data_IF_560424390961
#
_entry.id   IF_560424390961
#
_cell.length_a   1.000
_cell.length_b   1.000
_cell.length_c   1.000
_cell.angle_alpha   90.00
_cell.angle_beta   90.00
_cell.angle_gamma   90.00
#
_symmetry.space_group_name_H-M   'P 1'
#
loop_
_entity.id
_entity.type
_entity.pdbx_description
1 polymer ?
#
# COMPACT_ATOMS: atom_id res chain seq x y z
N UNK A 1 6.04 42.33 -45.24
CA UNK A 1 5.55 40.96 -44.71
C UNK A 1 4.55 40.94 -43.65
N UNK A 2 3.32 40.04 -43.96
CA UNK A 2 2.01 40.25 -43.40
C UNK A 2 1.79 38.77 -43.21
N UNK A 3 2.40 37.60 -42.75
CA UNK A 3 2.64 36.34 -42.56
C UNK A 3 2.45 35.52 -41.74
N UNK A 4 3.11 36.26 -40.34
CA UNK A 4 3.27 35.85 -39.22
C UNK A 4 2.41 35.86 -38.07
N UNK A 5 1.34 36.38 -38.20
CA UNK A 5 0.01 36.61 -37.25
C UNK A 5 -0.52 35.22 -37.42
N UNK A 6 -1.50 35.08 -38.14
CA UNK A 6 -2.46 33.92 -39.01
C UNK A 6 -1.46 32.61 -38.08
N UNK A 7 -0.09 32.18 -38.29
CA UNK A 7 0.22 31.46 -37.97
C UNK A 7 0.37 30.92 -36.53
N UNK A 8 0.98 32.21 -35.92
CA UNK A 8 0.29 32.31 -34.28
C UNK A 8 -0.64 31.97 -33.60
N UNK A 9 -2.10 32.95 -33.98
CA UNK A 9 -3.45 32.43 -33.77
C UNK A 9 -3.54 31.47 -33.84
N UNK A 10 -3.17 30.38 -35.23
CA UNK A 10 -2.99 28.54 -35.26
C UNK A 10 -2.61 28.12 -34.24
N UNK A 11 -1.66 28.35 -33.89
CA UNK A 11 -0.88 27.87 -32.79
C UNK A 11 -1.75 27.78 -31.45
N UNK A 12 -2.19 28.67 -31.08
CA UNK A 12 -2.80 29.15 -29.78
C UNK A 12 -4.18 28.54 -29.66
N UNK A 13 -4.67 28.58 -30.71
CA UNK A 13 -5.92 27.44 -30.98
C UNK A 13 -6.09 26.11 -30.92
N UNK A 14 -5.28 25.74 -31.45
CA UNK A 14 -4.23 23.89 -31.50
C UNK A 14 -3.81 23.94 -29.63
N UNK A 15 -3.53 24.58 -29.51
CA UNK A 15 -2.65 24.27 -28.20
C UNK A 15 -3.47 24.96 -26.77
N UNK A 16 -4.44 25.33 -27.24
CA UNK A 16 -5.63 25.84 -26.67
C UNK A 16 -6.75 24.69 -26.38
N UNK A 17 -7.03 23.68 -27.71
CA UNK A 17 -7.91 22.69 -27.38
C UNK A 17 -7.19 21.31 -27.23
N UNK A 18 -5.87 21.38 -26.98
CA UNK A 18 -5.26 20.28 -26.31
C UNK A 18 -5.51 20.35 -24.88
N UNK A 19 -5.18 21.82 -24.19
CA UNK A 19 -5.60 21.91 -22.77
C UNK A 19 -7.00 21.82 -22.53
N UNK A 20 -7.82 21.36 -22.83
CA UNK A 20 -9.28 21.13 -23.24
C UNK A 20 -9.57 19.39 -22.45
N UNK A 21 -8.31 18.61 -23.22
CA UNK A 21 -8.58 17.47 -22.87
C UNK A 21 -7.73 16.75 -22.15
N UNK A 22 -6.66 17.51 -21.75
CA UNK A 22 -5.45 17.18 -20.69
C UNK A 22 -6.13 16.55 -19.32
N UNK A 23 -7.69 17.10 -18.88
CA UNK A 23 -8.19 16.38 -17.73
C UNK A 23 -8.67 15.13 -17.82
N UNK A 24 -8.99 14.92 -18.88
CA UNK A 24 -10.04 13.48 -19.26
C UNK A 24 -8.58 12.67 -19.37
N UNK A 25 -7.30 13.15 -20.14
CA UNK A 25 -6.24 11.79 -20.24
C UNK A 25 -5.73 11.78 -18.58
N UNK A 26 -5.90 12.32 -17.95
CA UNK A 26 -5.17 12.74 -16.70
C UNK A 26 -6.07 11.45 -15.84
N UNK A 27 -7.21 12.37 -15.97
CA UNK A 27 -8.58 11.43 -15.61
C UNK A 27 -8.45 9.68 -15.93
N UNK A 28 -8.50 9.45 -17.01
CA UNK A 28 -8.22 8.03 -17.39
C UNK A 28 -7.30 7.06 -16.71
N UNK A 29 -6.38 8.14 -16.32
CA UNK A 29 -5.01 6.93 -15.93
C UNK A 29 -5.47 7.17 -14.16
N UNK A 30 -6.34 7.52 -13.63
CA UNK A 30 -6.98 7.70 -12.21
C UNK A 30 -7.85 6.53 -12.20
N UNK A 31 -8.64 6.33 -13.20
CA UNK A 31 -9.93 5.38 -13.50
C UNK A 31 -9.98 4.02 -13.45
N UNK A 32 -8.60 3.24 -13.46
CA UNK A 32 -8.78 1.73 -13.16
C UNK A 32 -7.57 1.59 -11.93
N UNK A 33 -7.78 1.16 -10.88
CA UNK A 33 -7.32 0.68 -9.87
C UNK A 33 -7.37 -0.87 -10.07
N UNK A 34 -6.83 -1.38 -11.16
CA UNK A 34 -7.56 -2.96 -10.92
C UNK A 34 -7.21 -3.25 -9.75
N UNK A 35 -8.21 -3.56 -8.87
CA UNK A 35 -8.25 -3.82 -7.41
C UNK A 35 -7.95 -5.49 -7.72
N UNK A 36 -6.95 -6.06 -8.53
CA UNK A 36 -6.35 -7.54 -8.26
C UNK A 36 -6.68 -7.80 -6.88
N UNK A 37 -7.58 -8.18 -6.05
CA UNK A 37 -7.89 -8.73 -5.19
C UNK A 37 -7.28 -10.17 -4.89
N UNK A 38 -5.84 -10.39 -4.85
CA UNK A 38 -4.76 -11.00 -4.47
C UNK A 38 -5.20 -11.70 -3.10
N UNK A 39 -5.09 -13.18 -2.88
CA UNK A 39 -6.21 -13.85 -1.86
C UNK A 39 -4.96 -13.75 -0.29
N UNK A 40 -5.21 -12.50 -0.19
CA UNK A 40 -4.56 -12.35 0.92
C UNK A 40 -5.34 -12.52 2.53
N UNK A 41 -6.37 -13.30 2.61
CA UNK A 41 -7.31 -13.54 3.09
C UNK A 41 -6.37 -14.97 3.89
N UNK A 42 -5.93 -15.56 3.32
CA UNK A 42 -4.78 -17.05 3.71
C UNK A 42 -3.63 -16.19 5.20
N UNK A 43 -3.58 -15.29 4.81
CA UNK A 43 -2.20 -14.61 6.03
C UNK A 43 -3.20 -14.40 6.89
N UNK A 44 -4.72 -13.87 6.97
CA UNK A 44 -5.16 -13.66 8.07
C UNK A 44 -5.74 -15.20 9.23
N UNK A 45 -5.54 -14.52 10.64
CA UNK A 45 -6.03 -16.34 11.47
C UNK A 45 -7.41 -16.28 11.94
N UNK A 46 -8.60 -15.35 11.09
CA UNK A 46 -9.78 -15.10 11.44
C UNK A 46 -10.66 -16.19 10.61
N UNK A 47 -11.19 -16.87 11.33
CA UNK A 47 -12.28 -18.17 11.11
C UNK A 47 -13.63 -17.75 10.83
N UNK A 48 -13.95 -16.13 10.07
CA UNK A 48 -15.25 -15.44 10.06
C UNK A 48 -16.03 -15.90 9.11
N UNK A 49 -17.11 -15.74 8.90
CA UNK A 49 -17.85 -15.94 7.60
C UNK A 49 -18.21 -14.50 6.95
N UNK A 50 -17.77 -14.42 5.46
CA UNK A 50 -18.33 -13.04 4.88
C UNK A 50 -19.34 -11.80 5.18
N UNK A 51 -20.42 -12.58 5.78
CA UNK A 51 -21.94 -11.60 6.24
C UNK A 51 -21.10 -11.37 7.56
N UNK A 52 -20.26 -11.92 7.92
CA UNK A 52 -19.61 -11.05 9.25
C UNK A 52 -18.39 -10.01 8.98
N UNK A 53 -17.48 -10.48 8.39
CA UNK A 53 -16.78 -9.42 7.41
C UNK A 53 -17.33 -7.94 6.75
N UNK A 54 -18.71 -8.38 6.41
CA UNK A 54 -19.31 -7.26 5.42
C UNK A 54 -19.73 -6.21 6.84
N UNK A 55 -20.45 -7.00 7.54
CA UNK A 55 -21.11 -6.40 8.37
C UNK A 55 -20.15 -5.88 9.28
N UNK A 56 -18.88 -5.85 9.55
CA UNK A 56 -17.94 -5.18 10.48
C UNK A 56 -17.43 -4.05 9.61
N UNK A 57 -17.24 -4.30 8.08
CA UNK A 57 -16.92 -3.01 7.62
C UNK A 57 -17.77 -1.80 7.16
N UNK A 58 -19.38 -2.74 7.23
CA UNK A 58 -20.06 -1.40 7.30
C UNK A 58 -20.29 -0.73 8.80
N UNK A 59 -19.86 -1.39 9.74
CA UNK A 59 -19.48 -0.46 10.91
C UNK A 59 -18.61 0.81 11.16
N UNK A 60 -17.38 0.25 10.06
CA UNK A 60 -16.84 1.23 10.13
C UNK A 60 -17.00 2.56 9.18
N UNK A 61 -17.74 2.29 8.24
CA UNK A 61 -18.30 3.51 7.16
C UNK A 61 -19.04 4.07 8.25
N UNK A 62 -19.95 4.01 9.18
CA UNK A 62 -20.75 4.49 10.18
C UNK A 62 -19.58 5.66 11.38
N UNK A 63 -18.97 4.22 11.82
CA UNK A 63 -18.31 5.05 12.66
C UNK A 63 -17.27 6.28 12.34
N UNK A 64 -17.02 6.13 11.18
CA UNK A 64 -16.31 7.72 10.28
C UNK A 64 -16.76 8.71 9.82
N UNK A 65 -18.07 8.78 10.84
CA UNK A 65 -18.88 9.79 10.35
C UNK A 65 -19.02 11.29 11.65
N UNK A 66 -18.04 11.35 12.34
CA UNK A 66 -17.35 12.80 13.02
C UNK A 66 -15.48 12.86 13.03
N UNK A 67 -15.39 13.56 12.78
CA UNK A 67 -14.42 14.25 12.87
C UNK A 67 -13.24 13.16 14.21
N UNK A 68 -13.92 13.24 15.04
CA UNK A 68 -12.44 12.63 16.43
C UNK A 68 -12.55 11.05 16.01
N UNK A 69 -13.88 10.13 15.56
CA UNK A 69 -13.56 8.96 15.24
C UNK A 69 -12.51 8.82 13.79
N UNK A 70 -12.51 9.94 13.23
CA UNK A 70 -11.43 9.44 11.98
C UNK A 70 -10.08 9.90 12.20
N UNK A 71 -9.87 10.84 13.54
CA UNK A 71 -8.67 11.30 13.59
C UNK A 71 -8.23 9.58 14.80
N UNK A 72 -9.20 8.93 15.40
CA UNK A 72 -8.52 8.45 16.28
C UNK A 72 -8.32 6.61 15.12
N UNK A 73 -8.99 6.68 14.73
CA UNK A 73 -8.75 5.72 13.20
C UNK A 73 -7.41 6.14 12.49
N UNK A 74 -6.77 7.42 11.85
CA UNK A 74 -5.83 7.66 11.51
C UNK A 74 -4.44 7.52 12.45
N UNK A 75 -4.64 7.79 14.06
CA UNK A 75 -3.78 7.55 15.07
C UNK A 75 -3.56 5.77 14.97
N UNK A 76 -4.43 5.25 14.79
CA UNK A 76 -4.77 4.04 15.11
C UNK A 76 -3.77 3.13 13.89
N UNK A 77 -4.04 3.27 12.59
CA UNK A 77 -3.41 3.00 11.51
C UNK A 77 -2.01 3.32 11.28
N UNK A 78 -1.72 4.60 11.78
CA UNK A 78 -0.64 5.35 11.92
C UNK A 78 0.80 4.40 12.97
N UNK A 79 0.21 4.37 14.11
CA UNK A 79 0.58 3.71 14.93
C UNK A 79 1.14 1.78 14.75
N UNK A 80 -0.17 0.71 14.01
CA UNK A 80 0.27 -0.57 13.40
C UNK A 80 1.31 -0.22 12.12
N UNK A 81 1.16 0.84 11.63
CA UNK A 81 2.75 1.30 10.85
C UNK A 81 3.90 1.24 11.72
N UNK A 82 3.79 1.85 12.38
CA UNK A 82 4.99 2.72 13.23
C UNK A 82 5.71 0.96 14.00
N UNK A 83 4.52 0.56 14.03
CA UNK A 83 5.07 -1.14 14.77
C UNK A 83 6.17 -1.72 13.97
N UNK A 84 5.58 -1.91 12.72
CA UNK A 84 6.17 -2.68 11.56
C UNK A 84 7.38 -1.94 11.68
N UNK A 85 7.52 -0.61 11.24
CA UNK A 85 8.64 -0.29 10.98
C UNK A 85 9.89 -0.16 12.09
N UNK A 86 9.73 0.11 13.15
CA UNK A 86 10.31 -0.49 14.21
C UNK A 86 11.09 -1.81 14.33
N UNK A 87 9.95 -2.85 14.22
CA UNK A 87 10.65 -4.15 13.99
C UNK A 87 11.62 -4.50 12.65
N UNK A 88 11.26 -3.46 11.34
CA UNK A 88 12.11 -3.47 10.35
C UNK A 88 13.35 -2.77 10.76
N UNK A 89 13.28 -2.48 11.99
CA UNK A 89 14.55 -1.45 12.33
C UNK A 89 14.44 -0.05 11.42
N UNK A 90 13.76 0.36 10.54
CA UNK A 90 13.61 1.66 10.00
C UNK A 90 13.56 3.16 11.11
N UNK A 91 14.16 4.11 10.25
CA UNK A 91 14.37 5.30 10.68
C UNK A 91 13.16 5.86 11.10
N UNK A 92 13.42 6.23 12.40
CA UNK A 92 12.17 7.02 13.33
C UNK A 92 11.30 8.38 12.69
N UNK A 93 10.52 8.08 11.39
CA UNK A 93 9.85 9.30 10.56
C UNK A 93 8.63 9.24 10.83
N UNK A 94 8.26 10.76 11.08
CA UNK A 94 6.40 10.88 11.15
C UNK A 94 6.00 10.62 9.96
N UNK A 95 5.11 9.33 10.13
CA UNK A 95 4.22 8.65 9.24
C UNK A 95 2.76 9.80 9.23
N UNK A 96 2.61 10.14 7.93
CA UNK A 96 1.21 11.09 7.73
C UNK A 96 0.41 10.22 6.49
N UNK A 97 -0.65 9.53 7.28
CA UNK A 97 -1.56 9.22 6.52
C UNK A 97 -2.39 10.07 5.35
N UNK A 98 -2.49 9.44 4.37
CA UNK A 98 -2.93 10.54 3.14
C UNK A 98 -4.56 9.94 3.49
N UNK A 99 -4.78 8.78 2.80
CA UNK A 99 -5.96 8.11 2.49
C UNK A 99 -5.93 6.93 2.82
N UNK A 100 -6.86 6.20 3.36
CA UNK A 100 -7.60 4.93 3.77
C UNK A 100 -8.96 4.62 3.38
N UNK A 101 -8.98 3.29 3.52
CA UNK A 101 -9.90 2.43 2.78
C UNK A 101 -10.36 0.90 3.81
N UNK A 102 -11.51 0.53 3.89
CA UNK A 102 -11.77 -0.89 3.99
C UNK A 102 -11.90 -1.65 3.11
N UNK A 103 -11.05 -3.06 2.86
CA UNK A 103 -11.08 -3.75 2.07
C UNK A 103 -11.50 -5.12 2.78
N UNK A 104 -12.74 -6.11 1.87
CA UNK A 104 -12.97 -7.02 2.11
C UNK A 104 -12.26 -8.02 1.14
N UNK A 105 -11.40 -9.25 1.84
CA UNK A 105 -10.93 -10.31 1.45
C UNK A 105 -11.33 -11.99 1.33
N UNK A 106 -12.12 -12.69 1.17
CA UNK A 106 -12.82 -13.50 1.48
C UNK A 106 -13.72 -13.25 3.10
N UNK A 107 -13.20 -14.16 4.00
CA UNK A 107 -14.21 -13.35 5.08
C UNK A 107 -13.04 -13.21 5.92
N UNK A 108 -12.20 -11.95 5.79
CA UNK A 108 -11.58 -11.63 6.65
C UNK A 108 -11.35 -9.88 6.15
N UNK A 109 -11.17 -8.81 7.04
CA UNK A 109 -11.35 -7.35 6.96
C UNK A 109 -10.04 -6.95 6.84
N UNK A 110 -9.72 -5.85 6.16
CA UNK A 110 -8.07 -5.30 6.00
C UNK A 110 -8.62 -3.79 5.94
N UNK A 111 -7.57 -3.52 6.28
CA UNK A 111 -7.66 -1.46 6.03
C UNK A 111 -5.93 -1.16 4.96
N UNK A 112 -6.45 -0.63 4.20
CA UNK A 112 -5.47 -0.23 2.92
C UNK A 112 -5.69 1.16 3.71
N UNK A 113 -4.21 1.54 3.14
CA UNK A 113 -3.27 2.96 3.55
C UNK A 113 -2.45 3.22 2.87
N UNK A 114 -2.63 4.52 2.04
CA UNK A 114 -1.47 5.58 1.58
C UNK A 114 -0.77 6.56 2.45
N UNK A 115 0.17 6.11 2.82
CA UNK A 115 1.23 7.26 3.22
C UNK A 115 2.38 8.21 3.10
N UNK A 116 2.81 8.94 3.67
CA UNK A 116 4.23 9.78 3.66
C UNK A 116 4.59 9.67 4.68
N UNK A 117 6.16 9.35 4.32
CA UNK A 117 7.05 10.15 5.46
C UNK A 117 7.50 11.48 5.35
N UNK A 118 9.17 11.58 5.80
CA UNK A 118 9.85 12.46 5.44
C UNK A 118 10.59 12.08 3.82
N UNK A 119 10.90 10.80 4.00
CA UNK A 119 12.10 10.12 2.82
C UNK A 119 11.06 9.57 1.62
N UNK A 120 10.22 9.56 2.29
CA UNK A 120 9.29 8.27 1.19
C UNK A 120 7.69 8.39 1.01
N UNK A 121 7.19 7.44 0.38
CA UNK A 121 5.72 7.14 0.31
C UNK A 121 5.73 5.50 -0.09
N UNK A 122 4.14 5.29 0.65
CA UNK A 122 3.94 4.03 0.56
C UNK A 122 2.49 3.51 1.02
N UNK A 123 2.20 2.36 0.68
CA UNK A 123 1.18 1.85 0.89
C UNK A 123 0.76 0.57 1.38
N UNK A 124 0.03 0.31 2.50
CA UNK A 124 0.19 -0.38 3.44
C UNK A 124 -1.34 -1.39 3.57
N UNK A 125 -1.14 -2.90 3.78
CA UNK A 125 -2.63 -3.24 4.19
C UNK A 125 -2.49 -4.30 5.21
N UNK A 126 -2.89 -3.98 6.42
CA UNK A 126 -3.46 -3.88 8.05
C UNK A 126 -4.71 -4.78 8.35
N UNK A 127 -4.29 -6.22 8.57
CA UNK A 127 -5.36 -7.31 8.82
C UNK A 127 -6.24 -6.49 9.81
N UNK A 128 -7.41 -6.16 9.58
CA UNK A 128 -7.97 -5.81 11.69
C UNK A 128 -8.16 -7.00 12.85
N UNK A 129 -8.26 -8.03 11.84
CA UNK A 129 -8.16 -9.32 13.10
C UNK A 129 -6.63 -8.98 14.10
N UNK A 130 -5.59 -9.19 13.55
CA UNK A 130 -4.41 -8.79 14.20
C UNK A 130 -3.62 -7.60 14.61
N UNK A 131 -4.26 -6.88 13.83
CA UNK A 131 -3.43 -5.36 13.57
C UNK A 131 -2.86 -4.96 13.46
N UNK A 132 -1.37 -6.24 12.58
CA UNK A 132 -0.40 -6.49 11.63
C UNK A 132 -0.68 -5.74 10.36
N UNK A 133 0.47 -4.92 10.09
CA UNK A 133 0.82 -5.00 8.49
C UNK A 133 1.15 -6.18 7.58
N UNK A 134 0.28 -6.57 7.06
CA UNK A 134 0.02 -7.93 6.12
C UNK A 134 0.31 -7.99 4.45
N UNK A 135 0.70 -6.32 4.31
CA UNK A 135 1.64 -5.86 3.04
C UNK A 135 2.52 -4.53 3.01
N UNK A 136 3.11 -4.35 2.68
CA UNK A 136 4.05 -3.00 2.17
C UNK A 136 4.42 -2.70 0.98
N UNK A 137 4.07 -1.66 0.15
CA UNK A 137 4.89 -0.73 -0.51
C UNK A 137 5.40 0.57 0.25
N UNK A 138 6.73 0.54 -0.10
CA UNK A 138 7.60 1.65 0.49
C UNK A 138 8.31 1.94 -0.29
N UNK A 139 8.53 3.29 -0.82
CA UNK A 139 9.64 3.73 -1.77
C UNK A 139 10.01 5.44 -0.96
N UNK A 140 11.38 5.10 -0.24
CA UNK A 140 12.31 5.50 0.01
C UNK A 140 13.51 6.03 -0.59
N UNK A 141 13.79 7.42 -0.62
CA UNK A 141 14.17 8.71 -1.83
C UNK A 141 15.77 7.69 -0.91
N UNK A 142 15.72 7.38 0.46
CA UNK A 142 16.96 7.54 0.80
C UNK A 142 17.42 5.64 1.18
N UNK A 143 18.60 5.41 1.06
CA UNK A 143 19.23 4.34 0.96
C UNK A 143 19.24 3.82 1.77
N UNK A 144 18.37 2.21 1.37
CA UNK A 144 18.60 1.16 2.35
C UNK A 144 19.39 0.16 2.13
N UNK A 145 20.23 0.57 3.12
CA UNK A 145 21.67 0.21 3.59
C UNK A 145 21.53 -1.50 4.45
N UNK A 146 20.41 -2.16 4.61
CA UNK A 146 19.93 -3.13 4.92
C UNK A 146 20.43 -4.38 4.66
N UNK A 147 20.73 -5.70 5.14
CA UNK A 147 20.37 -6.68 4.95
C UNK A 147 19.20 -7.36 4.21
N UNK A 148 18.66 -7.67 2.92
CA UNK A 148 17.35 -8.20 2.43
C UNK A 148 17.09 -9.62 3.76
N UNK A 149 17.84 -10.47 3.79
CA UNK A 149 17.72 -11.28 4.79
C UNK A 149 17.26 -11.20 6.26
N UNK A 150 17.34 -9.85 6.43
CA UNK A 150 17.20 -9.60 7.89
C UNK A 150 15.96 -9.10 7.75
N UNK A 151 15.19 -8.27 6.84
CA UNK A 151 14.50 -7.57 7.15
C UNK A 151 13.36 -8.93 6.22
N UNK A 152 13.29 -9.76 5.83
CA UNK A 152 12.58 -11.03 5.54
C UNK A 152 12.42 -11.93 6.76
N UNK A 153 13.16 -11.81 7.44
CA UNK A 153 13.39 -12.69 8.80
C UNK A 153 12.72 -11.69 9.66
N UNK A 154 13.02 -10.38 9.86
CA UNK A 154 11.86 -9.59 10.86
C UNK A 154 10.55 -9.35 10.75
N UNK A 155 10.08 -9.24 9.11
CA UNK A 155 8.76 -9.34 8.61
C UNK A 155 8.15 -10.78 8.98
N UNK A 156 8.64 -11.46 8.97
CA UNK A 156 7.88 -13.30 9.23
C UNK A 156 8.11 -13.26 10.03
N UNK A 157 8.54 -12.99 11.54
CA UNK A 157 8.49 -12.90 13.06
C UNK A 157 7.62 -11.91 13.45
N UNK A 158 7.22 -10.49 12.83
CA UNK A 158 6.90 -9.56 13.10
C UNK A 158 4.80 -10.64 12.90
N UNK A 159 4.65 -11.21 11.99
CA UNK A 159 3.42 -11.71 11.72
C UNK A 159 3.46 -13.19 12.49
N UNK A 160 4.81 -13.55 13.18
CA UNK A 160 4.42 -14.82 13.51
C UNK A 160 4.49 -15.58 12.93
N UNK A 161 5.13 -15.86 11.43
CA UNK A 161 5.07 -17.08 10.70
C UNK A 161 6.55 -17.72 10.57
N UNK A 162 6.50 -18.97 9.88
CA UNK A 162 7.81 -19.54 9.70
C UNK A 162 7.74 -19.86 8.11
N UNK A 163 8.92 -19.67 8.15
CA UNK A 163 9.56 -20.23 6.70
C UNK A 163 10.14 -21.58 6.46
N UNK A 164 9.51 -21.93 5.11
CA UNK A 164 10.29 -23.59 4.67
C UNK A 164 11.20 -23.37 3.70
N UNK A 165 11.10 -22.71 2.79
CA UNK A 165 12.43 -22.51 1.49
C UNK A 165 12.33 -20.75 1.51
N UNK A 166 13.62 -20.35 0.67
CA UNK A 166 13.77 -18.99 0.16
C UNK A 166 14.22 -19.01 -1.22
N UNK A 167 13.86 -18.46 -2.03
CA UNK A 167 14.33 -18.50 -3.19
C UNK A 167 14.97 -17.00 -3.88
N UNK A 168 15.96 -16.76 -4.21
CA UNK A 168 16.30 -15.55 -4.45
C UNK A 168 16.94 -15.38 -6.42
N UNK A 169 16.20 -14.43 -6.68
CA UNK A 169 16.56 -14.35 -8.14
C UNK A 169 16.76 -12.12 -8.21
N UNK A 170 18.33 -11.94 -7.66
CA UNK A 170 18.52 -10.82 -8.04
C UNK A 170 17.63 -10.24 -6.56
N UNK A 171 16.88 -9.24 -7.00
CA UNK A 171 16.42 -8.54 -6.23
C UNK A 171 14.77 -8.52 -5.53
N UNK A 172 14.68 -9.82 -6.07
CA UNK A 172 13.05 -10.15 -5.90
C UNK A 172 13.40 -11.67 -4.92
N UNK A 173 12.58 -11.93 -3.93
CA UNK A 173 12.37 -13.43 -3.42
C UNK A 173 11.50 -13.81 -3.41
N UNK A 174 11.61 -15.04 -3.25
CA UNK A 174 10.18 -15.30 -2.89
C UNK A 174 10.17 -16.70 -1.49
N UNK A 175 9.65 -16.54 -0.60
CA UNK A 175 9.45 -17.63 0.27
C UNK A 175 8.02 -18.24 0.54
N UNK A 176 8.15 -19.32 0.64
CA UNK A 176 7.38 -20.54 1.25
C UNK A 176 7.27 -20.61 2.42
N UNK A 177 6.30 -20.43 2.89
CA UNK A 177 5.75 -21.13 4.33
C UNK A 177 5.68 -22.17 4.56
N UNK A 178 5.78 -22.96 5.82
CA UNK A 178 5.19 -24.44 6.22
C UNK A 178 4.30 -24.58 5.54
N UNK A 179 3.01 -23.95 5.41
CA UNK A 179 1.34 -24.54 5.02
C UNK A 179 1.55 -24.11 3.50
N UNK A 180 2.63 -24.01 2.47
CA UNK A 180 2.67 -24.42 0.99
C UNK A 180 2.40 -22.65 0.50
N UNK A 181 1.89 -21.62 1.18
CA UNK A 181 1.60 -20.19 0.71
C UNK A 181 3.27 -19.67 0.55
N UNK A 182 3.10 -18.79 -0.33
CA UNK A 182 4.14 -18.16 -0.99
C UNK A 182 4.21 -16.62 -1.02
N UNK A 183 5.52 -15.97 -0.06
CA UNK A 183 5.15 -14.50 -0.41
C UNK A 183 6.43 -14.30 -1.06
N UNK A 184 5.82 -12.76 -1.80
CA UNK A 184 7.22 -12.40 -2.73
C UNK A 184 7.67 -11.36 -2.27
N UNK A 185 9.44 -10.49 -2.41
CA UNK A 185 9.21 -9.94 -1.72
C UNK A 185 10.28 -9.35 -2.99
N UNK A 186 10.63 -7.69 -2.69
CA UNK A 186 11.19 -7.13 -4.16
C UNK A 186 12.11 -5.59 -2.44
N UNK A 187 13.16 -6.24 -2.21
CA UNK A 187 14.04 -5.03 -1.77
C UNK A 187 15.44 -4.78 -2.15
N UNK A 188 15.45 -3.55 -2.13
CA UNK A 188 16.34 -3.16 -2.70
C UNK A 188 16.87 -2.12 -2.06
N UNK A 189 17.90 -0.65 -2.98
CA UNK A 189 18.41 0.00 -2.57
C UNK A 189 16.98 1.63 -2.35
N UNK A 190 16.08 1.76 -2.62
CA UNK A 190 15.07 2.42 -2.67
C UNK A 190 13.47 2.00 -2.48
N UNK A 191 13.53 0.49 -2.26
CA UNK A 191 12.33 -0.54 -2.61
C UNK A 191 12.34 -1.03 -1.76
N UNK A 192 10.85 -1.45 -1.00
CA UNK A 192 10.68 -2.31 0.21
C UNK A 192 9.36 -2.72 0.13
N UNK A 193 9.12 -3.66 -1.40
CA UNK A 193 7.55 -4.16 -1.40
C UNK A 193 7.79 -5.91 -0.40
N UNK A 194 6.89 -6.18 0.78
CA UNK A 194 6.91 -7.02 1.23
C UNK A 194 5.64 -7.90 1.12
N UNK A 195 5.38 -8.57 0.95
CA UNK A 195 4.26 -9.57 0.56
C UNK A 195 3.38 -8.78 -0.70
N UNK A 196 4.28 -8.61 -1.80
CA UNK A 196 3.57 -7.86 -2.93
C UNK A 196 3.18 -9.06 -4.28
N UNK A 197 2.33 -9.05 -4.78
CA UNK A 197 2.02 -10.13 -5.96
C UNK A 197 2.14 -9.57 -7.42
#
# INVERSE_FOLDING_TARGET
MKIKSYLLSAFFLVFSAGLFFLPDILASSITTKEQRTVDISSLSSASSSIETAMSQAQSFSIMEESDQSQLDMVNRLREELNQLFQKLAMPKEPVIVQDYEVLISGDSVFWQMEFLTQTGYGTAIIDETNKKVVRLSYFDEDKNNREKKQIIDDYLNYLSLASDKIEEDGEMITVTLKNGQKLNFLIDETRLLLNYA
#
